data_IF_616615533582
#
_entry.id   IF_616615533582
#
_cell.length_a   1.000
_cell.length_b   1.000
_cell.length_c   1.000
_cell.angle_alpha   90.00
_cell.angle_beta   90.00
_cell.angle_gamma   90.00
#
_symmetry.space_group_name_H-M   'P 1'
#
loop_
_entity.id
_entity.type
_entity.pdbx_description
1 polymer ?
#
# COMPACT_ATOMS: atom_id res chain seq x y z
N UNK A 1 14.96 11.99 -11.15
CA UNK A 1 14.50 12.85 -11.45
C UNK A 1 15.41 13.43 -13.13
N UNK A 2 16.35 12.51 -13.19
CA UNK A 2 17.07 12.18 -14.83
C UNK A 2 16.29 11.99 -15.90
N UNK A 3 15.54 11.05 -15.62
CA UNK A 3 14.16 11.03 -17.08
C UNK A 3 13.61 12.56 -17.32
N UNK A 4 13.27 13.72 -16.63
CA UNK A 4 12.96 14.83 -17.20
C UNK A 4 13.80 15.97 -17.80
N UNK A 5 15.30 15.53 -16.86
CA UNK A 5 16.26 15.96 -17.80
C UNK A 5 16.72 16.01 -18.89
N UNK A 6 17.36 14.47 -18.58
CA UNK A 6 16.98 13.96 -19.97
C UNK A 6 15.96 14.65 -21.30
N UNK A 7 14.37 14.23 -20.66
CA UNK A 7 13.97 15.16 -21.86
C UNK A 7 13.71 16.30 -21.68
N UNK A 8 13.90 17.25 -20.93
CA UNK A 8 14.49 19.26 -21.47
C UNK A 8 15.16 19.03 -22.24
N UNK A 9 16.52 18.40 -22.34
CA UNK A 9 17.74 18.57 -23.56
C UNK A 9 17.31 17.98 -24.63
N UNK A 10 16.02 17.58 -25.03
CA UNK A 10 15.64 17.15 -26.35
C UNK A 10 15.82 15.87 -26.68
N UNK A 11 16.20 14.71 -25.90
CA UNK A 11 16.64 13.66 -25.89
C UNK A 11 15.26 12.18 -26.66
N UNK A 12 15.45 11.93 -27.59
CA UNK A 12 14.30 11.36 -27.83
C UNK A 12 14.04 10.25 -27.04
N UNK A 13 12.58 10.07 -26.92
CA UNK A 13 12.09 8.75 -25.12
C UNK A 13 12.76 7.05 -25.29
N UNK A 14 13.35 6.92 -26.51
CA UNK A 14 13.70 5.63 -26.94
C UNK A 14 15.02 5.47 -26.16
N UNK A 15 15.62 6.53 -26.20
CA UNK A 15 17.43 6.83 -25.49
C UNK A 15 17.10 6.90 -24.00
N UNK A 16 15.60 7.84 -23.36
CA UNK A 16 15.81 8.27 -22.21
C UNK A 16 15.38 6.58 -21.42
N UNK A 17 15.09 5.84 -22.32
CA UNK A 17 14.04 4.56 -21.50
C UNK A 17 15.07 3.34 -21.42
N UNK A 18 16.53 3.98 -22.87
CA UNK A 18 17.46 2.70 -22.26
C UNK A 18 18.60 3.46 -21.38
N UNK A 19 18.52 4.73 -20.89
CA UNK A 19 19.58 5.08 -19.94
C UNK A 19 19.25 4.96 -18.64
N UNK A 20 17.65 5.56 -18.34
CA UNK A 20 17.67 5.44 -17.34
C UNK A 20 16.74 3.89 -16.96
N UNK A 21 17.30 3.02 -17.81
CA UNK A 21 16.55 1.47 -17.64
C UNK A 21 14.74 1.32 -17.34
N UNK A 22 14.27 2.24 -17.76
CA UNK A 22 12.80 2.29 -17.93
C UNK A 22 11.91 1.73 -18.91
N UNK A 23 10.58 1.09 -18.71
CA UNK A 23 9.74 1.23 -19.80
C UNK A 23 8.99 2.68 -20.17
N UNK A 24 8.73 2.68 -21.69
CA UNK A 24 7.91 3.88 -22.24
C UNK A 24 6.78 4.27 -21.66
N UNK A 25 5.98 2.88 -21.09
CA UNK A 25 4.98 3.56 -20.10
C UNK A 25 5.20 3.83 -18.97
N UNK A 26 6.31 3.67 -18.04
CA UNK A 26 6.86 4.72 -16.98
C UNK A 26 7.49 5.86 -17.29
N UNK A 27 8.02 5.66 -18.48
CA UNK A 27 8.33 7.43 -18.65
C UNK A 27 7.60 8.32 -18.91
N UNK A 28 6.21 7.88 -19.62
CA UNK A 28 4.97 8.25 -20.32
C UNK A 28 4.20 8.99 -18.79
N UNK A 29 4.39 8.06 -17.98
CA UNK A 29 3.84 8.00 -16.85
C UNK A 29 4.05 9.63 -15.91
N UNK A 30 6.01 9.69 -15.69
CA UNK A 30 6.45 10.01 -15.00
C UNK A 30 6.21 11.63 -15.95
N UNK A 31 6.26 11.47 -17.43
CA UNK A 31 5.78 13.11 -18.13
C UNK A 31 4.62 13.90 -17.19
N UNK A 32 3.71 12.64 -17.48
CA UNK A 32 2.30 12.56 -17.32
C UNK A 32 2.26 13.79 -15.87
N UNK A 33 2.59 12.94 -14.81
CA UNK A 33 2.66 13.27 -12.99
C UNK A 33 3.72 14.67 -13.29
N UNK A 34 4.44 14.91 -13.85
CA UNK A 34 5.47 16.30 -14.17
C UNK A 34 4.60 17.33 -14.61
N UNK A 35 3.54 17.19 -15.43
CA UNK A 35 2.90 17.99 -16.10
C UNK A 35 1.45 18.53 -15.31
N UNK A 36 1.12 17.68 -14.72
CA UNK A 36 -0.20 17.54 -14.11
C UNK A 36 -0.23 18.19 -12.87
N UNK A 37 1.16 17.84 -12.18
CA UNK A 37 1.63 18.44 -10.75
C UNK A 37 3.01 18.86 -10.38
N UNK A 38 3.81 19.38 -11.16
CA UNK A 38 5.02 19.49 -11.09
C UNK A 38 6.07 18.76 -10.50
N UNK A 39 6.96 19.11 -9.89
CA UNK A 39 7.67 17.78 -8.95
C UNK A 39 7.41 17.31 -7.76
N UNK A 40 6.48 18.34 -7.45
CA UNK A 40 5.58 17.87 -5.76
C UNK A 40 4.57 16.33 -6.83
N UNK A 41 3.61 16.48 -7.57
CA UNK A 41 3.12 15.42 -8.43
C UNK A 41 4.01 14.30 -8.69
N UNK A 42 5.12 14.12 -8.87
CA UNK A 42 6.12 13.43 -8.73
C UNK A 42 6.14 12.67 -7.23
N UNK A 43 6.45 13.27 -6.45
CA UNK A 43 6.76 12.43 -5.26
C UNK A 43 5.74 12.25 -4.42
N UNK A 44 4.23 11.91 -5.09
CA UNK A 44 3.27 11.53 -4.20
C UNK A 44 3.13 9.95 -4.89
N UNK A 45 3.26 8.67 -3.71
CA UNK A 45 3.15 7.84 -3.76
C UNK A 45 1.55 6.71 -3.92
N UNK A 46 1.33 6.92 -5.11
CA UNK A 46 -0.16 6.92 -5.47
C UNK A 46 -0.18 5.21 -5.33
N UNK A 47 0.54 4.39 -4.62
CA UNK A 47 0.17 2.74 -4.47
C UNK A 47 -0.48 3.07 -3.03
N UNK A 48 -1.80 2.34 -3.38
CA UNK A 48 -2.82 2.50 -2.66
C UNK A 48 -2.91 0.78 -1.87
N UNK A 49 -1.85 -0.07 -2.05
CA UNK A 49 -1.88 -1.28 -2.06
C UNK A 49 -3.25 -1.95 -1.92
N UNK A 50 -3.34 -3.49 -1.81
CA UNK A 50 -5.32 -3.81 -1.42
C UNK A 50 -5.04 -3.73 -0.13
N UNK A 51 -6.45 -3.04 0.63
CA UNK A 51 -6.84 -3.61 2.15
C UNK A 51 -7.13 -4.60 2.22
N UNK A 52 -6.83 -5.35 3.84
CA UNK A 52 -7.35 -6.57 4.22
C UNK A 52 -8.75 -6.46 4.08
N UNK A 53 -9.09 -7.60 4.00
CA UNK A 53 -10.93 -7.55 3.89
C UNK A 53 -11.15 -7.52 5.58
N UNK A 54 -10.00 -8.17 6.71
CA UNK A 54 -10.42 -7.54 8.02
C UNK A 54 -10.62 -6.12 8.27
N UNK A 55 -10.45 -4.87 7.20
CA UNK A 55 -10.43 -3.80 7.91
C UNK A 55 -11.90 -3.26 8.04
N UNK A 56 -12.67 -4.28 6.90
CA UNK A 56 -14.38 -4.07 6.64
C UNK A 56 -14.73 -4.03 8.10
N UNK A 57 -14.57 -5.24 8.86
CA UNK A 57 -14.79 -5.55 10.45
C UNK A 57 -14.23 -4.93 11.16
N UNK A 58 -13.48 -3.80 11.21
CA UNK A 58 -12.35 -3.05 11.97
C UNK A 58 -12.94 -2.59 13.15
N UNK A 59 -14.19 -2.02 13.25
CA UNK A 59 -15.00 -1.50 14.39
C UNK A 59 -15.34 -2.59 15.57
N UNK A 60 -16.39 -3.35 14.69
CA UNK A 60 -16.58 -4.64 15.32
C UNK A 60 -15.59 -5.54 15.90
N UNK A 61 -14.77 -6.30 15.41
CA UNK A 61 -13.34 -6.48 15.79
C UNK A 61 -12.41 -5.64 17.19
N UNK A 62 -12.36 -4.39 16.62
CA UNK A 62 -11.90 -3.56 17.46
C UNK A 62 -12.77 -3.49 18.85
N UNK A 63 -14.35 -3.12 18.95
CA UNK A 63 -14.90 -3.21 20.55
C UNK A 63 -15.13 -4.78 20.74
N UNK A 64 -14.93 -5.90 20.52
CA UNK A 64 -15.26 -6.90 20.83
C UNK A 64 -13.30 -7.63 21.66
N UNK A 65 -12.06 -7.09 21.13
CA UNK A 65 -10.99 -7.13 21.45
C UNK A 65 -10.95 -6.21 22.67
N UNK A 66 -11.28 -5.18 22.43
CA UNK A 66 -11.37 -4.44 23.98
C UNK A 66 -11.89 -5.00 25.13
N UNK A 67 -13.08 -5.17 24.64
CA UNK A 67 -13.86 -6.28 26.32
C UNK A 67 -13.11 -7.50 26.30
N UNK A 68 -12.36 -8.19 25.34
CA UNK A 68 -11.59 -9.43 25.38
C UNK A 68 -10.29 -10.06 24.79
N UNK A 69 -9.70 -9.31 25.45
CA UNK A 69 -8.36 -9.38 25.13
C UNK A 69 -8.36 -10.17 24.89
N UNK A 70 -7.61 -11.14 23.53
CA UNK A 70 -6.88 -11.92 23.37
C UNK A 70 -5.17 -12.17 24.17
N UNK A 71 -4.83 -13.33 24.42
CA UNK A 71 -4.15 -13.88 25.41
C UNK A 71 -2.73 -14.05 24.27
N UNK A 72 -3.59 -15.19 23.05
CA UNK A 72 -2.48 -15.46 22.33
C UNK A 72 -3.42 -15.02 20.73
N UNK A 73 -2.40 -14.84 19.78
CA UNK A 73 -2.54 -14.55 18.30
C UNK A 73 -3.44 -15.96 17.59
N UNK A 74 -3.30 -17.14 18.37
CA UNK A 74 -4.15 -18.19 17.83
C UNK A 74 -5.43 -17.71 18.19
N UNK A 75 -6.05 -17.39 19.43
CA UNK A 75 -7.12 -17.00 20.34
C UNK A 75 -7.92 -15.60 19.20
N UNK A 76 -6.84 -14.98 19.26
CA UNK A 76 -7.39 -13.78 18.09
C UNK A 76 -7.57 -14.41 16.54
N UNK A 77 -6.97 -15.03 16.48
CA UNK A 77 -6.94 -16.19 14.88
C UNK A 77 -8.78 -16.47 15.17
N UNK A 78 -8.90 -16.91 15.84
CA UNK A 78 -10.33 -17.92 16.02
C UNK A 78 -11.06 -16.94 16.36
N UNK A 79 -11.32 -16.31 17.32
CA UNK A 79 -12.10 -15.25 17.24
C UNK A 79 -12.58 -14.11 15.98
N UNK A 80 -11.64 -13.63 14.97
CA UNK A 80 -12.09 -13.43 14.05
C UNK A 80 -12.74 -14.26 13.24
N UNK A 81 -12.11 -15.18 13.06
CA UNK A 81 -12.78 -16.26 11.81
C UNK A 81 -14.32 -16.76 12.60
N UNK A 82 -14.46 -16.97 13.81
CA UNK A 82 -16.01 -16.65 14.08
C UNK A 82 -16.66 -15.71 13.51
N UNK A 83 -16.39 -14.37 14.19
CA UNK A 83 -17.39 -13.03 13.97
C UNK A 83 -17.31 -12.69 12.48
N UNK A 84 -16.06 -13.17 11.77
CA UNK A 84 -16.30 -12.57 10.31
C UNK A 84 -16.42 -13.94 9.35
N UNK A 85 -16.06 -14.82 9.59
CA UNK A 85 -15.11 -16.06 8.49
C UNK A 85 -14.14 -16.48 7.68
N UNK A 86 -13.52 -15.39 8.33
CA UNK A 86 -11.98 -14.52 7.88
C UNK A 86 -11.28 -15.33 8.07
N UNK A 87 -10.42 -16.49 7.33
CA UNK A 87 -9.27 -17.01 7.71
C UNK A 87 -8.14 -15.88 8.04
N UNK A 88 -7.05 -15.93 8.50
CA UNK A 88 -5.93 -15.49 8.37
C UNK A 88 -4.14 -16.23 9.31
N UNK A 89 -3.49 -16.26 8.00
CA UNK A 89 -2.32 -16.58 9.11
C UNK A 89 -1.78 -15.18 10.19
N UNK A 90 -1.31 -16.02 10.94
CA UNK A 90 -1.01 -15.72 12.60
C UNK A 90 -0.11 -14.37 12.13
N UNK A 91 0.81 -13.98 11.42
CA UNK A 91 1.65 -12.68 10.87
C UNK A 91 0.43 -11.75 10.65
N UNK A 92 -0.24 -11.85 9.87
CA UNK A 92 -1.39 -11.15 9.57
C UNK A 92 -2.63 -10.92 10.72
N UNK A 93 -2.88 -11.98 11.29
CA UNK A 93 -3.65 -11.05 12.50
C UNK A 93 -2.88 -10.35 13.71
N UNK A 94 -1.82 -10.48 13.70
CA UNK A 94 -0.43 -9.45 14.46
C UNK A 94 -0.90 -8.57 14.19
N UNK A 95 -0.47 -8.35 12.71
CA UNK A 95 -0.25 -7.05 12.11
C UNK A 95 -1.64 -6.73 11.98
N UNK A 96 -2.67 -6.66 11.95
CA UNK A 96 -4.37 -6.26 12.19
C UNK A 96 -4.31 -6.02 13.83
N UNK A 97 -4.02 -6.89 14.74
CA UNK A 97 -4.18 -6.60 16.03
C UNK A 97 -3.21 -4.95 15.92
N UNK A 98 -2.33 -4.70 15.71
CA UNK A 98 -1.22 -4.02 16.21
C UNK A 98 -1.88 -2.47 15.43
N UNK A 99 -2.65 -2.98 14.04
CA UNK A 99 -3.31 -1.49 13.44
C UNK A 99 -4.34 -1.23 13.97
N UNK A 100 -5.26 -1.93 14.59
CA UNK A 100 -6.51 -1.39 15.27
C UNK A 100 -6.05 -1.44 17.12
N UNK A 101 -4.46 -1.19 17.09
CA UNK A 101 -4.16 -0.63 18.62
C UNK A 101 -4.37 -1.78 19.69
N UNK A 102 -4.20 -2.62 19.47
CA UNK A 102 -3.66 -3.67 20.32
C UNK A 102 -2.59 -3.55 20.45
N UNK A 103 -1.91 -3.82 21.48
CA UNK A 103 -0.39 -4.74 21.60
C UNK A 103 -0.28 -5.72 22.18
#
# INVERSE_FOLDING_TARGET
MEALYLKSTGMPHREICRICRISKTTLAAYLKQYRDGGLEGLKILRYKGQPSRLLDHKDSLEAYFKEHLPRTTAEAQDAIEKMTGIKRSPTQVRAFLKRIGMK
#
